data_IF_016313010376
#
_entry.id   IF_016313010376
#
_cell.length_a   1.000
_cell.length_b   1.000
_cell.length_c   1.000
_cell.angle_alpha   90.00
_cell.angle_beta   90.00
_cell.angle_gamma   90.00
#
_symmetry.space_group_name_H-M   'P 1'
#
loop_
_entity.id
_entity.type
_entity.pdbx_description
1 polymer ?
#
# COMPACT_ATOMS: atom_id res chain seq x y z
N UNK A 1 -13.65 -5.68 -15.38
CA UNK A 1 -12.17 -5.64 -15.15
C UNK A 1 -11.57 -4.34 -14.91
N UNK A 2 -11.49 -3.77 -13.62
CA UNK A 2 -10.74 -2.32 -13.64
C UNK A 2 -9.49 -2.18 -13.67
N UNK A 3 -9.29 -1.72 -15.00
CA UNK A 3 -8.08 -1.63 -15.96
C UNK A 3 -7.56 0.04 -15.42
N UNK A 4 -6.87 0.28 -15.48
CA UNK A 4 -6.01 1.67 -15.38
C UNK A 4 -6.20 2.52 -14.07
N UNK A 5 -5.68 3.43 -13.84
CA UNK A 5 -6.07 4.44 -12.81
C UNK A 5 -7.14 5.40 -13.21
N UNK A 6 -7.67 5.49 -11.60
CA UNK A 6 -8.96 6.42 -11.57
C UNK A 6 -8.74 7.58 -11.03
N UNK A 7 -9.29 8.76 -10.79
CA UNK A 7 -9.32 9.59 -10.08
C UNK A 7 -10.95 10.24 -9.68
N UNK A 8 -10.98 10.03 -8.26
CA UNK A 8 -12.78 10.47 -7.70
C UNK A 8 -11.88 11.60 -6.93
N UNK A 9 -12.27 13.14 -7.58
CA UNK A 9 -12.28 14.31 -7.34
C UNK A 9 -14.06 14.88 -6.12
N UNK A 10 -13.49 15.30 -4.89
CA UNK A 10 -14.93 15.25 -4.36
C UNK A 10 -14.55 16.49 -3.33
N UNK A 11 -15.06 17.79 -2.95
CA UNK A 11 -14.93 18.67 -1.68
C UNK A 11 -13.52 19.20 -2.27
N UNK A 12 -12.85 19.10 -3.29
CA UNK A 12 -11.41 19.25 -3.27
C UNK A 12 -10.35 18.25 -2.54
N UNK A 13 -10.92 17.61 -2.51
CA UNK A 13 -10.04 16.12 -2.06
C UNK A 13 -9.72 15.46 -3.27
N UNK A 14 -8.80 14.55 -3.95
CA UNK A 14 -8.36 13.85 -4.87
C UNK A 14 -8.30 12.34 -4.11
N UNK A 15 -8.99 11.20 -4.27
CA UNK A 15 -8.80 10.04 -4.30
C UNK A 15 -7.93 9.17 -5.54
N UNK A 16 -6.89 8.91 -5.17
CA UNK A 16 -6.69 8.32 -6.57
C UNK A 16 -6.53 6.53 -6.75
N UNK A 17 -7.30 5.50 -7.50
CA UNK A 17 -7.32 4.63 -7.21
C UNK A 17 -6.47 3.82 -7.95
N UNK A 18 -5.33 2.84 -8.16
CA UNK A 18 -4.28 2.39 -9.13
C UNK A 18 -4.54 0.64 -8.59
N UNK A 19 -4.88 -0.20 -9.96
CA UNK A 19 -4.61 -1.32 -9.89
C UNK A 19 -2.99 -1.86 -10.03
N UNK A 20 -2.73 -2.99 -9.04
CA UNK A 20 -1.73 -3.28 -9.32
C UNK A 20 -2.23 -4.71 -8.84
N UNK A 21 -0.70 -5.71 -9.80
CA UNK A 21 -0.92 -6.95 -9.66
C UNK A 21 -0.36 -7.77 -8.75
N UNK A 22 -1.19 -8.39 -8.06
CA UNK A 22 -0.99 -9.01 -6.67
C UNK A 22 -1.46 -11.06 -7.29
N UNK A 23 -0.78 -11.80 -7.64
CA UNK A 23 -1.13 -12.60 -7.73
C UNK A 23 -1.63 -13.72 -6.70
N UNK A 24 -1.04 -13.43 -5.25
CA UNK A 24 -1.14 -14.53 -4.02
C UNK A 24 -2.45 -13.66 -3.33
N UNK A 25 -3.46 -13.18 -3.83
CA UNK A 25 -4.64 -12.85 -2.63
C UNK A 25 -5.38 -13.26 -3.82
N UNK A 26 -5.78 -11.53 -4.70
CA UNK A 26 -6.53 -10.95 -6.05
C UNK A 26 -5.58 -10.23 -6.93
N UNK A 27 -6.07 -11.12 -8.84
CA UNK A 27 -5.34 -10.00 -9.48
C UNK A 27 -6.41 -9.26 -10.62
N UNK A 28 -6.24 -8.28 -10.50
CA UNK A 28 -5.84 -6.68 -9.84
C UNK A 28 -6.30 -6.32 -8.24
N UNK A 29 -5.40 -6.28 -7.50
CA UNK A 29 -5.72 -5.40 -6.43
C UNK A 29 -5.80 -4.04 -6.28
N UNK A 30 -6.62 -2.88 -5.75
CA UNK A 30 -7.24 -1.96 -6.05
C UNK A 30 -6.02 -1.20 -4.66
N UNK A 31 -4.96 -0.37 -4.85
CA UNK A 31 -4.79 0.79 -3.46
C UNK A 31 -5.92 1.98 -3.98
N UNK A 32 -5.83 2.94 -3.07
CA UNK A 32 -6.21 3.94 -2.58
C UNK A 32 -5.27 4.68 -2.07
N UNK A 33 -5.41 6.23 -3.18
CA UNK A 33 -4.35 6.90 -2.29
C UNK A 33 -4.59 8.14 -2.34
N UNK A 34 -5.37 9.10 -1.06
CA UNK A 34 -5.25 10.47 -0.67
C UNK A 34 -4.15 11.25 -0.90
N UNK A 35 -3.99 11.98 -1.91
CA UNK A 35 -3.02 12.53 -2.07
C UNK A 35 -2.66 14.09 -1.32
N UNK A 36 -3.34 14.46 -0.75
CA UNK A 36 -3.28 15.55 0.50
C UNK A 36 -3.25 15.44 1.54
N UNK A 37 -3.44 14.32 1.97
CA UNK A 37 -2.99 13.47 3.20
C UNK A 37 -1.98 12.50 3.01
N UNK A 38 -1.85 12.42 2.17
CA UNK A 38 -0.09 11.42 1.62
C UNK A 38 -0.57 9.64 2.57
N UNK A 39 -1.96 9.63 2.51
CA UNK A 39 -3.12 8.38 3.11
C UNK A 39 -2.63 7.46 2.25
N UNK A 40 -2.24 6.12 1.98
CA UNK A 40 -2.34 4.74 1.29
C UNK A 40 -2.79 3.93 1.77
N UNK A 41 -4.74 3.61 1.46
CA UNK A 41 -5.49 2.58 2.33
C UNK A 41 -4.81 1.74 1.15
N UNK A 42 -4.55 0.25 1.69
CA UNK A 42 -4.35 -0.77 1.26
C UNK A 42 -4.70 -2.21 1.85
N UNK A 43 -5.76 -2.96 1.12
CA UNK A 43 -6.87 -3.79 1.53
C UNK A 43 -5.96 -4.93 2.93
N UNK A 44 -5.10 -6.02 2.05
CA UNK A 44 -4.61 -6.96 2.51
C UNK A 44 -2.89 -7.29 2.55
N UNK A 45 -2.27 -6.10 1.74
CA UNK A 45 -0.65 -6.29 1.46
C UNK A 45 -0.11 -5.99 2.69
N UNK A 46 -0.40 -5.67 3.96
CA UNK A 46 0.24 -5.09 5.16
C UNK A 46 -0.66 -5.03 6.24
N UNK A 47 -0.29 -5.20 7.39
CA UNK A 47 -1.86 -5.07 8.52
C UNK A 47 -0.81 -3.68 9.37
N UNK A 48 -0.83 -2.66 9.62
CA UNK A 48 -0.40 -1.47 10.29
C UNK A 48 -1.22 -1.56 11.77
N UNK A 49 -0.19 -1.32 12.14
CA UNK A 49 1.64 -0.65 12.48
C UNK A 49 2.38 -2.18 12.30
N UNK A 50 2.39 -2.99 12.22
CA UNK A 50 3.48 -3.69 12.01
C UNK A 50 4.65 -3.66 11.42
N UNK A 51 5.60 -3.69 12.36
CA UNK A 51 7.33 -3.66 11.90
C UNK A 51 7.88 -4.54 11.48
N UNK A 52 7.34 -5.96 11.41
CA UNK A 52 8.28 -7.30 11.18
C UNK A 52 6.99 -8.20 10.36
N UNK A 53 7.41 -9.19 9.86
CA UNK A 53 6.88 -9.84 9.53
C UNK A 53 6.29 -9.60 8.37
N UNK A 54 6.12 -8.92 7.38
CA UNK A 54 5.32 -8.22 6.18
C UNK A 54 5.28 -9.52 5.18
N UNK A 55 6.04 -9.88 4.97
CA UNK A 55 6.45 -11.11 4.19
C UNK A 55 6.40 -10.69 2.48
N UNK A 56 6.50 -11.51 1.92
CA UNK A 56 5.99 -11.08 0.26
C UNK A 56 5.23 -10.40 -0.28
N UNK A 57 3.88 -9.83 0.54
CA UNK A 57 2.77 -9.28 0.41
C UNK A 57 2.99 -7.83 0.38
N UNK A 58 3.62 -7.15 1.72
CA UNK A 58 4.31 -5.84 1.96
C UNK A 58 5.73 -5.86 0.95
N UNK A 59 6.23 -6.25 0.15
CA UNK A 59 7.29 -6.42 -0.63
C UNK A 59 7.28 -5.64 -1.94
N UNK A 60 6.31 -6.98 -2.27
CA UNK A 60 5.46 -6.20 -3.45
C UNK A 60 4.30 -4.91 -3.67
N UNK A 61 3.87 -4.42 -2.29
CA UNK A 61 3.56 -3.15 -2.00
C UNK A 61 4.73 -2.09 -1.97
N UNK A 62 6.04 -2.50 -1.53
CA UNK A 62 6.47 -1.49 -1.39
C UNK A 62 7.16 -0.96 -2.98
N UNK A 63 7.77 -1.97 -3.23
CA UNK A 63 7.68 -1.88 -5.11
C UNK A 63 6.49 -1.33 -5.72
N UNK A 64 5.11 -1.64 -5.48
CA UNK A 64 4.27 -0.69 -6.35
C UNK A 64 4.25 1.34 -6.27
N UNK A 65 4.51 0.83 -4.23
CA UNK A 65 4.44 2.49 -3.83
C UNK A 65 5.52 3.05 -4.40
N UNK A 66 6.80 2.53 -5.01
CA UNK A 66 7.93 3.58 -5.72
C UNK A 66 7.83 3.34 -7.00
N UNK A 67 7.25 1.80 -7.87
CA UNK A 67 6.37 2.16 -9.19
C UNK A 67 5.97 3.72 -9.66
N UNK A 68 5.08 3.80 -8.90
CA UNK A 68 3.75 4.65 -8.67
C UNK A 68 4.22 5.78 -8.38
N UNK A 69 5.21 6.18 -7.81
CA UNK A 69 6.57 7.14 -7.12
C UNK A 69 5.29 8.07 -6.13
N UNK A 70 4.50 7.08 -4.81
CA UNK A 70 3.55 7.88 -4.33
C UNK A 70 4.43 8.49 -3.09
N UNK A 71 4.10 9.53 -2.59
CA UNK A 71 4.86 10.28 -1.60
C UNK A 71 3.95 9.90 -0.01
N UNK A 72 3.85 8.75 0.38
CA UNK A 72 2.98 7.96 1.55
C UNK A 72 3.35 8.23 2.82
N UNK A 73 3.02 8.97 3.97
CA UNK A 73 3.09 9.18 5.10
C UNK A 73 2.79 8.32 6.19
N UNK A 74 1.40 7.86 5.65
CA UNK A 74 0.37 7.07 6.31
C UNK A 74 -0.02 6.08 5.72
N UNK A 75 0.04 5.08 6.66
CA UNK A 75 -0.75 3.66 5.59
C UNK A 75 -2.08 3.07 6.62
N UNK A 76 -2.84 2.67 5.76
CA UNK A 76 -4.12 2.80 6.10
C UNK A 76 -4.77 1.25 5.19
N UNK A 77 -5.64 0.28 6.88
CA UNK A 77 -5.44 -1.47 6.31
C UNK A 77 -6.90 -1.30 5.90
N UNK A 78 -7.17 -2.52 5.52
CA UNK A 78 -8.57 -2.98 5.11
C UNK A 78 -8.81 -3.95 6.47
N UNK A 79 -8.50 -4.33 7.19
CA UNK A 79 -8.46 -4.95 8.56
C UNK A 79 -8.74 -4.25 9.87
N UNK A 80 -8.08 -2.56 9.37
CA UNK A 80 -7.96 -1.37 10.49
C UNK A 80 -6.49 -1.29 10.16
N UNK A 81 -6.28 -0.96 11.47
CA UNK A 81 -4.82 0.12 11.78
C UNK A 81 -4.72 1.00 11.08
N UNK A 82 -4.00 1.94 11.46
CA UNK A 82 -2.99 3.37 11.09
C UNK A 82 -1.74 2.95 11.49
N UNK A 83 -0.67 3.05 10.67
CA UNK A 83 0.81 3.41 10.75
C UNK A 83 1.52 4.02 10.18
N UNK A 84 3.13 4.35 9.97
CA UNK A 84 3.71 5.16 9.30
C UNK A 84 4.27 4.33 8.00
N UNK A 85 4.62 5.55 7.26
CA UNK A 85 5.26 4.71 6.14
C UNK A 85 6.61 4.15 6.85
N UNK A 86 7.47 4.68 7.44
CA UNK A 86 8.51 4.25 7.90
C UNK A 86 8.66 2.85 8.67
N UNK A 87 7.46 2.69 9.62
CA UNK A 87 7.32 1.19 9.88
C UNK A 87 6.71 0.19 9.04
N UNK A 88 5.89 0.40 7.62
CA UNK A 88 6.00 -0.61 6.94
C UNK A 88 7.18 -0.55 5.76
N UNK A 89 8.18 0.46 6.10
CA UNK A 89 9.50 -0.05 4.84
C UNK A 89 9.87 -1.30 5.85
N UNK A 90 9.89 -0.97 7.41
CA UNK A 90 11.18 -1.80 8.41
C UNK A 90 9.83 -3.17 7.93
N UNK A 91 8.49 -3.24 8.11
CA UNK A 91 8.03 -4.54 7.84
C UNK A 91 8.34 -5.43 6.54
N UNK A 92 8.49 -3.99 5.85
CA UNK A 92 8.74 -4.90 4.16
C UNK A 92 10.54 -5.23 3.75
N UNK A 93 10.85 -4.76 4.83
CA UNK A 93 12.39 -5.68 4.61
C UNK A 93 12.29 -7.01 4.21
N UNK A 94 13.20 -7.40 3.54
CA UNK A 94 13.38 -9.29 3.80
C UNK A 94 14.20 -9.75 5.48
N UNK A 95 13.60 -10.49 5.33
CA UNK A 95 14.12 -11.33 6.68
C UNK A 95 15.59 -11.08 6.57
N UNK A 96 16.19 -10.86 7.92
CA UNK A 96 17.62 -11.23 7.43
C UNK A 96 18.53 -12.57 6.95
N UNK A 97 19.04 -12.48 6.74
CA UNK A 97 19.22 -14.17 5.92
C UNK A 97 19.74 -14.85 7.14
N UNK A 98 19.63 -15.88 8.27
CA UNK A 98 20.41 -16.55 9.23
C UNK A 98 21.89 -17.17 8.59
N UNK A 99 22.52 -17.01 8.64
CA UNK A 99 23.59 -17.91 8.09
C UNK A 99 23.96 -19.47 8.80
#
# INVERSE_FOLDING_TARGET
MYEGKKIIREGGQSLELYPVSFPEHVDPMVLAYASSARALFQPDLYTPPATTNGGPPAQHLLRAVKELNLKVDTMVGGHGGIGTFADFVKAAAPAASSN
#
